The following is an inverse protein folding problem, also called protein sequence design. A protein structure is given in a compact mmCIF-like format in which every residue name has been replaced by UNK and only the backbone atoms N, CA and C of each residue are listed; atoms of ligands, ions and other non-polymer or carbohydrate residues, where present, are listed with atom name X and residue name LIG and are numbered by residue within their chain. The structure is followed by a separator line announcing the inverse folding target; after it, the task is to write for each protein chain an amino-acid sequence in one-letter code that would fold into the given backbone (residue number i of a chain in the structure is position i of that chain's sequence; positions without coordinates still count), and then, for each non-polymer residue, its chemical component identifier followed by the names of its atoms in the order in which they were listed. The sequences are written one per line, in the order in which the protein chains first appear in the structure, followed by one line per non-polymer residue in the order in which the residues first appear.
data_IF_993575098880
#
_entry.id   IF_993575098880
#
_cell.length_a   1.000
_cell.length_b   1.000
_cell.length_c   1.000
_cell.angle_alpha   90.00
_cell.angle_beta   90.00
_cell.angle_gamma   90.00
#
_symmetry.space_group_name_H-M   'P 1'
#
loop_
_entity.id
_entity.type
_entity.pdbx_description
1 polymer ?
#
# COMPACT_ATOMS: atom_id res chain seq x y z
N UNK A 1 25.86 -4.03 -68.43
CA UNK A 1 25.71 -5.10 -67.81
C UNK A 1 25.87 -5.12 -65.93
N UNK A 2 25.04 -4.71 -65.09
CA UNK A 2 25.24 -4.55 -63.73
C UNK A 2 25.35 -6.04 -63.28
N UNK A 3 26.17 -7.06 -62.40
CA UNK A 3 26.18 -8.16 -62.04
C UNK A 3 25.45 -7.73 -60.36
N UNK A 4 24.46 -8.55 -60.05
CA UNK A 4 23.64 -7.98 -59.09
C UNK A 4 24.60 -8.73 -57.56
N UNK A 5 25.42 -7.24 -56.73
CA UNK A 5 25.86 -8.07 -55.40
C UNK A 5 24.96 -9.25 -54.25
N UNK A 6 25.68 -10.43 -54.52
CA UNK A 6 25.92 -11.19 -53.98
C UNK A 6 25.79 -10.65 -52.31
N UNK A 7 24.66 -11.11 -51.99
CA UNK A 7 24.36 -10.59 -50.02
C UNK A 7 25.25 -11.58 -49.78
N UNK A 8 26.38 -11.33 -48.88
CA UNK A 8 26.94 -12.18 -47.71
C UNK A 8 26.20 -12.81 -47.05
N UNK A 9 26.10 -14.67 -47.00
CA UNK A 9 25.63 -15.21 -46.59
C UNK A 9 25.73 -15.36 -45.07
N UNK A 10 26.82 -14.69 -44.79
CA UNK A 10 27.15 -14.16 -43.18
C UNK A 10 26.34 -13.25 -42.34
N UNK A 11 26.09 -11.84 -43.41
CA UNK A 11 25.37 -10.73 -42.50
C UNK A 11 23.83 -11.28 -42.56
N UNK A 12 23.24 -12.14 -43.60
CA UNK A 12 22.03 -12.90 -43.39
C UNK A 12 21.30 -13.71 -41.73
N UNK A 13 22.63 -14.87 -41.98
CA UNK A 13 23.12 -15.53 -40.72
C UNK A 13 23.13 -14.67 -39.42
N UNK A 14 23.94 -13.83 -39.43
CA UNK A 14 24.27 -13.05 -38.45
C UNK A 14 22.77 -11.86 -37.92
N UNK A 15 21.88 -11.70 -38.77
CA UNK A 15 20.42 -10.45 -38.58
C UNK A 15 19.30 -11.54 -38.45
N UNK A 16 19.38 -12.89 -38.66
CA UNK A 16 18.32 -13.63 -38.03
C UNK A 16 18.61 -14.13 -36.77
N UNK A 17 19.80 -14.15 -36.36
CA UNK A 17 20.20 -14.81 -35.22
C UNK A 17 20.14 -13.64 -34.15
N UNK A 18 20.03 -11.86 -34.62
CA UNK A 18 20.19 -10.81 -33.69
C UNK A 18 18.06 -10.96 -33.44
N UNK A 19 17.48 -10.96 -34.55
CA UNK A 19 15.79 -10.99 -34.56
C UNK A 19 15.42 -12.01 -33.38
N UNK A 20 15.95 -13.09 -33.61
CA UNK A 20 16.11 -14.32 -32.94
C UNK A 20 15.93 -13.80 -31.48
N UNK A 21 17.16 -13.40 -31.19
CA UNK A 21 17.57 -12.99 -29.99
C UNK A 21 16.61 -11.95 -29.06
N UNK A 22 15.89 -11.02 -30.00
CA UNK A 22 15.34 -9.92 -29.74
C UNK A 22 14.08 -10.15 -29.61
N UNK A 23 13.54 -11.34 -30.53
CA UNK A 23 12.05 -12.20 -29.97
C UNK A 23 12.12 -13.10 -28.47
N UNK A 24 13.13 -13.46 -28.46
CA UNK A 24 12.98 -14.03 -27.12
C UNK A 24 13.05 -13.25 -25.90
N UNK A 25 13.85 -12.09 -26.06
CA UNK A 25 13.97 -11.40 -24.91
C UNK A 25 12.48 -10.29 -24.79
N UNK A 26 12.18 -10.12 -25.99
CA UNK A 26 10.58 -9.30 -25.56
C UNK A 26 9.67 -10.43 -25.20
N UNK A 27 9.33 -11.85 -25.42
CA UNK A 27 9.13 -13.08 -24.70
C UNK A 27 8.69 -13.20 -23.97
N UNK A 28 10.56 -13.00 -22.90
CA UNK A 28 10.74 -12.99 -21.70
C UNK A 28 10.14 -11.70 -20.56
N UNK A 29 10.59 -10.80 -21.21
CA UNK A 29 9.80 -9.58 -20.36
C UNK A 29 8.47 -9.95 -20.53
N UNK A 30 8.04 -10.30 -21.83
CA UNK A 30 6.32 -10.49 -21.19
C UNK A 30 5.97 -11.08 -20.51
N UNK A 31 6.97 -12.26 -20.07
CA UNK A 31 6.21 -13.26 -19.01
C UNK A 31 6.15 -12.40 -17.61
N UNK A 32 7.69 -11.86 -17.28
CA UNK A 32 8.11 -11.28 -16.22
C UNK A 32 6.82 -9.73 -15.94
N UNK A 33 7.22 -9.39 -16.84
CA UNK A 33 5.46 -8.21 -16.32
C UNK A 33 4.11 -8.92 -16.62
N UNK A 34 3.65 -10.41 -16.85
CA UNK A 34 2.51 -10.95 -16.57
C UNK A 34 2.37 -11.52 -15.44
N UNK A 35 3.95 -11.86 -14.36
CA UNK A 35 3.83 -12.20 -13.39
C UNK A 35 4.04 -11.35 -12.62
N UNK A 36 4.21 -9.95 -13.03
CA UNK A 36 3.90 -8.68 -12.10
C UNK A 36 2.53 -8.07 -11.79
N UNK A 37 1.62 -8.22 -12.97
CA UNK A 37 0.02 -7.94 -13.00
C UNK A 37 -1.23 -8.50 -11.74
N UNK A 38 -1.90 -7.20 -11.46
CA UNK A 38 -2.86 -7.67 -10.62
C UNK A 38 -3.62 -9.11 -10.79
N UNK A 39 -3.76 -9.71 -9.84
CA UNK A 39 -4.67 -11.21 -9.81
C UNK A 39 -2.92 -12.48 -9.94
N UNK A 40 -2.41 -12.37 -11.39
CA UNK A 40 -1.63 -12.81 -11.35
C UNK A 40 -0.11 -13.38 -10.24
N UNK A 41 0.19 -12.19 -10.03
CA UNK A 41 1.48 -11.87 -9.07
C UNK A 41 1.05 -12.62 -7.55
N UNK A 42 -0.08 -13.23 -7.36
CA UNK A 42 -0.14 -13.75 -5.49
C UNK A 42 -0.19 -14.93 -5.82
N UNK A 43 0.04 -15.55 -7.36
CA UNK A 43 0.33 -17.22 -7.27
C UNK A 43 2.37 -17.42 -7.23
N UNK A 44 3.06 -16.28 -7.20
CA UNK A 44 3.93 -15.72 -7.35
C UNK A 44 4.82 -15.65 -5.87
N UNK A 45 3.73 -15.51 -4.93
CA UNK A 45 4.25 -14.98 -3.57
C UNK A 45 3.46 -16.34 -2.84
N UNK A 46 4.75 -16.70 -2.10
CA UNK A 46 4.40 -17.70 -1.04
C UNK A 46 4.07 -17.38 0.73
N UNK A 47 3.49 -17.96 1.67
CA UNK A 47 3.22 -17.26 3.10
C UNK A 47 4.18 -17.95 3.69
N UNK A 48 5.48 -17.91 3.74
CA UNK A 48 6.19 -18.92 5.06
C UNK A 48 5.47 -18.31 6.34
N UNK A 49 5.03 -19.65 7.07
CA UNK A 49 4.08 -20.06 8.05
C UNK A 49 5.20 -20.69 9.03
N UNK A 50 5.67 -19.80 10.71
CA UNK A 50 6.39 -20.40 11.50
C UNK A 50 5.10 -21.49 12.47
N UNK A 51 5.74 -22.81 12.84
CA UNK A 51 5.01 -24.03 13.72
C UNK A 51 4.44 -23.41 14.57
N UNK A 52 4.95 -22.36 15.25
CA UNK A 52 3.99 -22.04 16.64
C UNK A 52 2.85 -21.19 16.10
N UNK A 53 2.90 -20.60 15.10
CA UNK A 53 1.50 -20.08 14.64
C UNK A 53 0.65 -21.73 14.06
N UNK A 54 1.36 -22.16 12.95
CA UNK A 54 0.77 -23.21 12.53
C UNK A 54 0.29 -24.34 13.18
N UNK A 55 0.70 -24.53 14.59
CA UNK A 55 0.23 -25.49 15.06
C UNK A 55 -0.76 -25.19 16.60
N UNK A 56 -0.89 -23.46 16.78
CA UNK A 56 -2.05 -23.23 17.51
C UNK A 56 -3.04 -23.14 16.80
N UNK A 57 -3.93 -23.38 17.83
CA UNK A 57 -5.38 -24.38 17.55
C UNK A 57 -6.15 -23.17 17.40
N UNK A 58 -6.09 -21.75 16.63
CA UNK A 58 -7.21 -20.46 16.87
C UNK A 58 -6.66 -20.14 15.44
N UNK A 59 -4.95 -19.67 15.75
CA UNK A 59 -4.05 -18.72 14.60
C UNK A 59 -4.20 -19.69 13.45
N UNK A 60 -3.70 -20.83 13.69
CA UNK A 60 -3.12 -21.56 12.05
C UNK A 60 -4.30 -21.77 11.31
N UNK A 61 -5.97 -22.14 11.69
CA UNK A 61 -6.91 -22.58 11.38
C UNK A 61 -7.53 -21.25 10.25
N UNK A 62 -7.44 -20.43 11.35
CA UNK A 62 -8.27 -18.78 10.93
C UNK A 62 -7.02 -18.25 10.07
N UNK A 63 -5.62 -18.41 9.55
CA UNK A 63 -5.02 -17.97 8.77
C UNK A 63 -5.36 -18.80 7.18
N UNK A 64 -5.05 -20.18 7.63
CA UNK A 64 -5.08 -21.09 6.51
C UNK A 64 -6.39 -21.06 5.51
N UNK A 65 -7.77 -20.40 6.63
CA UNK A 65 -9.03 -20.66 5.52
C UNK A 65 -8.91 -19.21 5.39
N UNK A 66 -7.94 -17.99 5.78
CA UNK A 66 -8.32 -17.05 4.80
C UNK A 66 -7.55 -16.57 3.43
N UNK A 67 -6.46 -17.34 3.49
CA UNK A 67 -5.70 -17.50 2.44
C UNK A 67 -5.79 -18.39 1.19
N UNK A 68 -6.79 -18.82 0.96
CA UNK A 68 -7.61 -20.02 0.17
C UNK A 68 -7.18 -19.61 -1.33
N UNK A 69 -6.16 -20.76 -1.61
CA UNK A 69 -5.35 -20.75 -2.78
C UNK A 69 -4.10 -20.07 -3.38
N UNK A 70 -3.58 -19.03 -1.89
CA UNK A 70 -2.32 -18.93 -1.76
C UNK A 70 -1.44 -19.63 -1.16
N UNK A 71 -0.01 -20.40 -1.47
CA UNK A 71 1.19 -21.16 -1.33
C UNK A 71 1.46 -20.98 -0.01
N UNK A 72 1.30 -21.94 1.00
CA UNK A 72 1.52 -21.87 2.27
C UNK A 72 2.97 -22.79 2.83
N UNK A 73 3.69 -22.24 3.08
CA UNK A 73 4.89 -23.08 2.83
C UNK A 73 6.02 -23.20 4.68
N UNK A 74 6.04 -23.58 5.85
CA UNK A 74 6.54 -23.92 6.75
C UNK A 74 8.06 -22.84 6.63
N UNK A 75 7.79 -22.40 7.69
CA UNK A 75 9.49 -20.72 7.95
C UNK A 75 10.22 -22.09 8.23
N UNK A 76 11.52 -21.71 7.81
CA UNK A 76 12.96 -22.46 7.94
C UNK A 76 12.76 -22.66 9.34
N UNK A 77 13.50 -23.89 9.94
CA UNK A 77 13.74 -23.87 10.92
C UNK A 77 14.92 -23.62 12.02
N UNK A 78 15.53 -22.99 11.46
CA UNK A 78 16.88 -22.60 11.83
C UNK A 78 16.95 -20.59 11.66
N UNK A 79 15.62 -20.69 11.23
CA UNK A 79 15.18 -19.03 10.90
C UNK A 79 14.42 -19.46 12.31
N UNK A 80 13.65 -19.98 12.24
CA UNK A 80 12.23 -19.91 13.57
C UNK A 80 13.51 -19.91 15.11
N UNK A 81 14.23 -20.40 14.77
CA UNK A 81 15.12 -20.46 16.03
C UNK A 81 15.99 -19.39 17.06
N UNK A 82 15.91 -18.13 15.51
CA UNK A 82 16.65 -17.18 15.58
C UNK A 82 15.54 -15.71 16.01
N UNK A 83 14.16 -15.88 15.76
CA UNK A 83 13.28 -15.37 16.66
C UNK A 83 12.61 -15.65 17.51
N UNK A 84 12.88 -14.90 18.13
CA UNK A 84 12.01 -15.51 19.53
C UNK A 84 10.67 -14.61 19.79
N UNK A 85 9.88 -14.09 18.95
CA UNK A 85 8.82 -14.42 18.67
C UNK A 85 8.55 -15.09 17.58
N UNK A 86 6.96 -15.35 17.67
CA UNK A 86 6.16 -16.52 16.00
C UNK A 86 6.38 -15.44 15.23
N UNK A 87 7.03 -15.96 13.95
CA UNK A 87 6.86 -15.12 12.59
C UNK A 87 5.81 -15.76 11.27
N UNK A 88 5.47 -14.44 10.67
CA UNK A 88 5.17 -15.08 9.47
C UNK A 88 5.68 -13.79 8.26
N UNK A 89 6.39 -14.56 7.47
CA UNK A 89 7.15 -14.00 6.50
C UNK A 89 6.72 -14.08 4.82
N UNK A 90 6.97 -14.01 3.74
CA UNK A 90 6.49 -14.31 2.27
C UNK A 90 8.14 -14.20 1.47
N UNK A 91 8.10 -15.38 0.64
CA UNK A 91 8.84 -15.60 -0.49
C UNK A 91 8.16 -14.95 -1.57
N UNK A 92 9.06 -14.71 -2.59
CA UNK A 92 8.40 -14.40 -3.74
C UNK A 92 9.73 -15.04 -4.98
N UNK A 93 8.85 -15.92 -5.80
CA UNK A 93 9.67 -16.56 -7.12
C UNK A 93 9.83 -15.14 -8.01
N UNK A 94 11.19 -14.68 -8.13
CA UNK A 94 11.04 -13.63 -9.07
C UNK A 94 11.58 -14.20 -10.84
N UNK A 95 10.46 -14.09 -11.29
CA UNK A 95 11.19 -13.68 -13.13
C UNK A 95 11.85 -12.42 -13.50
N UNK A 96 13.65 -12.84 -13.84
CA UNK A 96 14.28 -12.57 -13.85
C UNK A 96 15.01 -12.72 -15.57
N UNK A 97 15.25 -11.75 -16.28
CA UNK A 97 16.35 -11.81 -17.76
C UNK A 97 17.78 -12.08 -17.28
N UNK A 98 17.67 -13.33 -17.86
CA UNK A 98 19.25 -14.59 -17.85
C UNK A 98 20.17 -13.37 -18.31
N UNK A 99 21.24 -12.88 -17.13
CA UNK A 99 22.37 -12.40 -17.78
C UNK A 99 23.15 -13.19 -19.11
N UNK A 100 23.23 -14.27 -18.30
CA UNK A 100 24.50 -15.29 -19.43
C UNK A 100 23.88 -15.99 -20.76
N UNK A 101 22.10 -15.90 -21.05
CA UNK A 101 21.81 -16.13 -22.11
C UNK A 101 21.74 -14.70 -23.11
N UNK A 102 22.48 -13.55 -22.36
CA UNK A 102 22.75 -12.35 -23.11
C UNK A 102 23.90 -11.73 -23.16
N UNK A 103 25.12 -12.61 -22.30
CA UNK A 103 26.56 -12.58 -22.27
C UNK A 103 27.17 -12.69 -23.89
N UNK A 104 27.87 -12.06 -24.58
CA UNK A 104 28.73 -12.53 -25.62
C UNK A 104 29.25 -13.79 -25.88
N UNK A 105 28.69 -14.51 -26.29
CA UNK A 105 29.34 -15.72 -26.51
C UNK A 105 29.48 -15.96 -27.72
N UNK A 106 31.03 -15.37 -28.34
CA UNK A 106 31.49 -15.39 -29.50
C UNK A 106 31.68 -16.73 -29.92
N UNK A 107 31.02 -17.52 -31.37
CA UNK A 107 30.53 -18.78 -31.83
C UNK A 107 29.67 -19.27 -31.35
N UNK A 108 28.57 -19.58 -32.52
CA UNK A 108 27.73 -20.75 -33.06
C UNK A 108 26.83 -22.00 -32.12
N UNK A 109 27.18 -21.80 -30.84
CA UNK A 109 26.59 -22.57 -29.80
C UNK A 109 25.39 -21.65 -29.09
N UNK A 110 24.44 -21.64 -29.69
CA UNK A 110 23.19 -21.72 -28.93
C UNK A 110 22.92 -22.46 -27.85
N UNK A 111 22.73 -22.43 -26.65
CA UNK A 111 22.44 -23.74 -26.12
C UNK A 111 20.91 -23.93 -27.15
N UNK A 112 20.75 -25.41 -26.85
CA UNK A 112 19.31 -26.45 -27.54
C UNK A 112 17.99 -26.09 -27.21
N UNK A 113 17.68 -24.71 -26.27
CA UNK A 113 16.87 -24.38 -25.39
C UNK A 113 17.09 -22.59 -25.04
N UNK A 114 16.61 -22.01 -25.92
CA UNK A 114 15.66 -20.67 -26.03
C UNK A 114 14.78 -20.21 -24.77
N UNK A 115 14.30 -21.29 -24.33
CA UNK A 115 13.44 -21.10 -22.63
C UNK A 115 14.25 -20.66 -21.84
N UNK A 116 15.59 -20.62 -21.86
CA UNK A 116 16.80 -20.11 -20.46
C UNK A 116 16.66 -18.61 -20.91
N UNK A 117 16.02 -17.44 -21.47
CA UNK A 117 16.37 -15.97 -21.73
C UNK A 117 15.62 -15.77 -20.51
N UNK A 118 15.04 -16.51 -19.58
CA UNK A 118 14.71 -15.88 -17.71
C UNK A 118 15.48 -16.91 -17.11
N UNK A 119 15.49 -16.28 -15.87
CA UNK A 119 15.73 -17.31 -14.42
C UNK A 119 14.92 -16.78 -14.02
N UNK A 120 14.64 -18.04 -12.93
CA UNK A 120 13.71 -17.87 -11.99
C UNK A 120 14.61 -18.28 -10.82
N UNK A 121 14.26 -17.44 -9.61
CA UNK A 121 14.77 -17.68 -8.35
C UNK A 121 13.89 -17.21 -7.14
N UNK A 122 13.99 -17.73 -5.78
CA UNK A 122 13.15 -17.12 -4.83
C UNK A 122 14.04 -16.29 -4.05
N UNK A 123 13.19 -14.85 -3.99
CA UNK A 123 13.78 -13.98 -2.66
C UNK A 123 12.74 -13.77 -2.00
N UNK A 124 13.92 -13.65 -0.71
CA UNK A 124 12.77 -13.36 0.70
C UNK A 124 12.26 -12.05 0.84
N UNK A 125 10.97 -11.55 1.04
CA UNK A 125 10.22 -10.43 1.36
C UNK A 125 11.33 -9.74 2.31
N UNK A 126 11.68 -8.30 2.48
CA UNK A 126 11.56 -7.54 3.50
C UNK A 126 10.63 -7.78 4.77
N UNK A 127 9.32 -7.44 4.71
CA UNK A 127 8.55 -7.69 5.36
C UNK A 127 8.20 -9.05 5.96
N UNK A 128 7.93 -8.53 7.63
CA UNK A 128 7.57 -9.78 8.52
C UNK A 128 6.46 -9.60 9.50
N UNK A 129 5.62 -10.54 10.06
CA UNK A 129 4.38 -10.09 10.89
C UNK A 129 4.96 -10.71 12.07
N UNK A 130 5.39 -10.18 13.27
CA UNK A 130 5.65 -11.16 14.54
C UNK A 130 4.35 -11.32 15.28
N UNK A 131 4.29 -12.03 15.79
CA UNK A 131 2.82 -12.62 16.66
C UNK A 131 3.38 -12.32 18.32
N UNK A 132 2.75 -11.60 19.07
CA UNK A 132 3.31 -11.78 20.76
C UNK A 132 1.58 -11.91 20.89
N UNK A 133 1.87 -12.80 21.85
CA UNK A 133 0.42 -12.65 22.84
C UNK A 133 0.39 -11.46 23.93
N UNK A 134 -0.69 -11.29 24.25
CA UNK A 134 -1.00 -10.06 24.70
C UNK A 134 -0.56 -10.57 26.40
N UNK A 135 -0.59 -11.43 26.90
CA UNK A 135 0.24 -11.76 28.31
C UNK A 135 1.76 -11.56 28.21
N UNK A 136 2.23 -11.91 27.14
CA UNK A 136 3.96 -12.26 27.24
C UNK A 136 4.56 -10.29 27.75
N UNK A 137 3.54 -9.22 26.80
CA UNK A 137 3.47 -8.09 26.74
C UNK A 137 3.29 -7.26 28.29
N UNK A 138 2.17 -7.66 29.18
CA UNK A 138 1.00 -7.56 30.01
C UNK A 138 2.76 -8.05 31.00
N UNK A 139 3.24 -9.00 31.01
CA UNK A 139 3.83 -9.24 31.83
C UNK A 139 5.86 -8.79 32.05
N UNK A 140 5.99 -8.33 30.73
CA UNK A 140 7.10 -7.39 29.93
C UNK A 140 6.56 -6.22 30.76
N UNK A 141 5.78 -5.27 30.91
CA UNK A 141 5.30 -4.26 31.84
C UNK A 141 5.51 -4.88 33.25
N UNK A 142 5.03 -5.39 33.92
CA UNK A 142 4.45 -5.70 35.24
C UNK A 142 5.97 -5.78 35.56
N UNK A 143 7.22 -6.62 34.83
CA UNK A 143 8.45 -7.13 35.43
C UNK A 143 9.32 -5.40 34.99
N UNK A 144 8.80 -4.22 34.45
CA UNK A 144 9.38 -2.88 34.19
C UNK A 144 10.36 -3.54 33.32
N UNK A 145 10.39 -4.32 32.34
CA UNK A 145 11.59 -5.03 30.82
C UNK A 145 11.03 -4.76 29.79
N UNK A 146 10.16 -2.98 29.58
CA UNK A 146 9.13 -3.01 28.51
C UNK A 146 10.15 -2.43 27.37
N UNK A 147 11.34 -2.05 28.09
CA UNK A 147 12.47 -1.97 26.90
C UNK A 147 12.98 -3.06 25.91
N UNK A 148 13.05 -4.11 26.60
CA UNK A 148 13.13 -5.56 25.82
C UNK A 148 12.08 -5.94 24.67
N UNK A 149 11.08 -5.22 24.59
CA UNK A 149 10.54 -5.21 23.34
C UNK A 149 10.98 -4.87 22.47
N UNK A 150 12.03 -3.92 22.27
CA UNK A 150 12.65 -3.74 21.14
C UNK A 150 13.47 -4.61 20.96
N UNK A 151 14.39 -5.62 21.29
CA UNK A 151 15.20 -6.57 21.54
C UNK A 151 14.35 -8.18 21.02
N UNK A 152 13.08 -8.03 21.37
CA UNK A 152 12.07 -9.17 20.65
C UNK A 152 11.83 -9.22 19.77
N UNK A 153 11.51 -7.80 18.96
CA UNK A 153 11.11 -7.52 17.59
C UNK A 153 12.11 -7.28 16.63
N UNK A 154 13.65 -6.85 17.32
CA UNK A 154 14.89 -6.86 16.12
C UNK A 154 15.78 -7.13 17.37
N UNK A 155 15.88 -8.93 17.09
CA UNK A 155 17.15 -9.54 17.08
C UNK A 155 18.32 -8.88 16.45
N UNK A 156 19.76 -8.69 17.18
CA UNK A 156 20.63 -8.50 16.54
C UNK A 156 21.03 -8.75 15.40
N UNK A 157 21.12 -10.45 15.55
CA UNK A 157 21.32 -10.90 14.87
C UNK A 157 21.08 -11.15 13.19
N UNK A 158 19.56 -10.80 13.11
CA UNK A 158 18.42 -10.22 11.61
C UNK A 158 18.78 -8.95 11.43
N UNK A 159 19.66 -8.30 12.15
CA UNK A 159 19.65 -7.16 11.72
C UNK A 159 20.58 -6.65 10.94
N UNK A 160 21.50 -7.42 10.99
CA UNK A 160 22.88 -7.43 10.22
C UNK A 160 22.72 -8.33 8.28
N UNK A 161 21.64 -8.81 8.29
CA UNK A 161 21.21 -9.46 7.17
C UNK A 161 20.26 -8.00 6.70
N UNK A 162 20.46 -8.13 5.35
CA UNK A 162 19.97 -7.29 4.32
C UNK A 162 18.40 -6.84 4.33
N UNK A 163 17.97 -5.70 4.73
CA UNK A 163 16.29 -5.51 4.88
C UNK A 163 15.26 -6.48 5.26
N UNK A 164 15.34 -6.33 6.82
CA UNK A 164 14.79 -6.92 7.56
C UNK A 164 13.87 -5.45 8.04
N UNK A 165 12.28 -5.61 7.81
CA UNK A 165 10.90 -4.85 8.26
C UNK A 165 9.86 -5.72 8.75
N UNK A 166 10.30 -6.08 10.16
CA UNK A 166 8.85 -6.65 11.33
C UNK A 166 7.86 -5.26 11.16
N UNK A 167 7.01 -5.53 11.11
CA UNK A 167 5.43 -5.46 12.00
C UNK A 167 5.22 -6.44 13.48
N UNK A 168 4.62 -5.81 14.25
CA UNK A 168 4.32 -6.77 15.27
C UNK A 168 2.87 -6.57 15.76
N UNK A 169 2.41 -7.94 15.81
CA UNK A 169 0.75 -7.94 16.19
C UNK A 169 0.98 -8.31 17.33
N UNK A 170 0.19 -7.98 18.70
CA UNK A 170 -0.35 -7.98 19.68
C UNK A 170 -1.75 -8.53 20.28
N UNK A 171 -1.76 -10.01 20.12
CA UNK A 171 -2.82 -10.66 20.04
C UNK A 171 -3.75 -11.14 21.77
N UNK A 172 -4.84 -10.59 21.76
CA UNK A 172 -5.64 -10.91 22.87
C UNK A 172 -5.10 -9.84 24.20
N UNK A 173 -5.01 -8.57 23.97
CA UNK A 173 -4.36 -8.27 24.49
C UNK A 173 -5.33 -7.07 25.95
N UNK A 174 -6.59 -7.16 25.07
CA UNK A 174 -7.49 -6.32 26.23
C UNK A 174 -7.88 -7.16 27.15
N UNK A 175 -8.24 -8.74 26.58
CA UNK A 175 -8.43 -9.53 27.53
C UNK A 175 -7.33 -9.46 29.11
N UNK A 176 -6.09 -9.42 28.41
CA UNK A 176 -4.97 -9.96 29.35
C UNK A 176 -4.71 -8.11 30.45
N UNK A 177 -5.06 -7.05 30.11
CA UNK A 177 -4.96 -5.53 30.58
C UNK A 177 -6.20 -5.95 31.65
N UNK A 178 -7.72 -6.74 31.19
CA UNK A 178 -8.84 -6.74 32.18
C UNK A 178 -8.62 -7.42 32.91
N UNK A 179 -7.86 -8.71 32.79
CA UNK A 179 -7.30 -9.74 33.63
C UNK A 179 -6.59 -9.41 34.88
N UNK A 180 -5.53 -8.38 34.25
CA UNK A 180 -4.46 -7.67 35.34
C UNK A 180 -4.76 -6.77 36.37
N UNK A 181 -6.09 -6.42 36.24
CA UNK A 181 -7.12 -5.19 36.88
C UNK A 181 -7.55 -5.96 37.84
N UNK A 182 -8.42 -7.24 37.28
CA UNK A 182 -9.30 -8.15 38.47
C UNK A 182 -8.20 -8.42 39.26
N UNK A 183 -6.90 -9.54 38.64
CA UNK A 183 -5.74 -9.65 39.76
C UNK A 183 -5.64 -8.77 41.13
N UNK A 184 -5.35 -7.82 40.62
CA UNK A 184 -4.90 -6.17 41.35
C UNK A 184 -6.10 -6.14 42.59
N UNK A 185 -6.67 -5.66 41.66
CA UNK A 185 -8.27 -5.63 42.44
C UNK A 185 -8.23 -6.86 43.64
N UNK A 186 -8.31 -8.17 43.26
CA UNK A 186 -8.46 -9.00 43.82
C UNK A 186 -7.05 -9.14 45.24
N UNK A 187 -5.91 -8.87 44.83
CA UNK A 187 -4.84 -9.44 45.83
C UNK A 187 -4.91 -8.04 46.60
N UNK A 188 -5.43 -6.86 46.45
CA UNK A 188 -6.16 -5.61 47.23
C UNK A 188 -7.13 -6.13 48.11
N UNK A 189 -7.83 -6.19 47.88
CA UNK A 189 -9.00 -7.23 48.39
C UNK A 189 -8.50 -7.50 50.10
N UNK A 190 -8.21 -8.88 49.69
CA UNK A 190 -7.23 -9.93 50.66
C UNK A 190 -6.21 -9.45 51.38
N UNK A 191 -5.47 -8.30 50.84
CA UNK A 191 -4.78 -7.52 51.90
C UNK A 191 -5.43 -6.70 52.44
N UNK A 192 -6.46 -6.17 52.27
CA UNK A 192 -7.33 -5.27 53.47
C UNK A 192 -8.06 -6.19 54.17
N UNK A 193 -8.38 -7.41 53.96
CA UNK A 193 -9.04 -8.48 55.17
C UNK A 193 -8.00 -9.56 56.17
N UNK A 194 -6.64 -9.41 55.59
CA UNK A 194 -5.76 -9.81 56.27
C UNK A 194 -5.41 -8.78 57.26
N UNK A 195 -5.35 -7.74 57.11
CA UNK A 195 -4.53 -6.34 57.46
C UNK A 195 -5.96 -5.69 58.60
N UNK A 196 -7.41 -6.41 58.43
CA UNK A 196 -8.26 -6.14 60.17
C UNK A 196 -8.42 -6.90 60.72
N UNK A 197 -7.60 -8.65 60.23
CA UNK A 197 -7.74 -9.88 61.63
C UNK A 197 -6.87 -9.70 62.48
N UNK A 198 -5.97 -8.72 62.31
CA UNK A 198 -4.54 -8.34 63.79
C UNK A 198 -4.59 -7.05 63.75
N UNK A 199 -5.24 -6.68 64.75
CA UNK A 199 -5.08 -5.45 65.91
C UNK A 199 -6.02 -4.88 67.06
N UNK A 200 -6.14 -4.59 67.81
CA UNK A 200 -7.68 -3.86 68.66
C UNK A 200 -7.25 -2.14 68.22
N UNK A 201 -8.55 -1.85 68.22
CA UNK A 201 -7.69 -0.11 68.29
C UNK A 201 -6.75 1.09 68.46
N UNK A 202 -5.88 1.21 67.38
CA UNK A 202 -4.91 2.21 67.08
C UNK A 202 -5.61 3.14 66.28
N UNK A 203 -5.03 4.50 66.61
CA UNK A 203 -5.46 5.90 65.69
C UNK A 203 -4.89 5.70 64.84
N UNK A 204 -5.82 6.23 63.14
CA UNK A 204 -5.57 5.83 61.89
C UNK A 204 -4.75 6.26 61.09
N UNK A 205 -3.92 5.03 60.90
CA UNK A 205 -2.66 5.18 59.93
C UNK A 205 -3.45 5.48 58.61
N UNK A 206 -2.35 6.00 58.19
CA UNK A 206 -2.84 6.66 56.28
C UNK A 206 -3.07 5.76 55.96
N UNK A 207 -3.98 5.26 55.08
CA UNK A 207 -4.92 4.42 54.24
C UNK A 207 -3.36 3.86 53.29
N UNK A 208 -2.62 2.49 53.73
CA UNK A 208 -1.58 1.78 52.78
C UNK A 208 -2.74 2.04 51.13
N UNK A 209 -1.57 2.99 50.47
CA UNK A 209 -1.98 2.47 49.33
C UNK A 209 -2.02 0.95 48.86
N UNK A 210 -2.85 0.64 48.64
CA UNK A 210 -2.94 -0.69 47.96
C UNK A 210 -2.04 -0.82 46.95
N UNK A 211 -1.40 -1.65 46.70
CA UNK A 211 0.07 -1.96 45.56
C UNK A 211 -0.49 -1.97 44.43
N UNK A 212 -0.54 -1.03 43.72
CA UNK A 212 -1.18 -0.81 42.27
C UNK A 212 -0.06 -1.04 41.42
N UNK A 213 0.76 -2.16 42.03
CA UNK A 213 1.72 -2.15 41.63
C UNK A 213 2.49 -3.29 40.13
N UNK A 214 0.90 -4.18 40.10
CA UNK A 214 0.45 -5.19 40.02
C UNK A 214 -0.49 -5.22 38.36
N UNK A 215 -0.73 -3.82 38.43
CA UNK A 215 -2.09 -3.18 37.77
C UNK A 215 -1.24 -2.95 36.05
N UNK A 216 -1.61 -3.72 35.21
CA UNK A 216 -1.13 -2.76 33.84
C UNK A 216 -2.00 -2.25 33.36
N UNK A 217 -1.72 -0.94 32.87
CA UNK A 217 -3.07 -0.14 32.40
C UNK A 217 -2.81 0.19 30.96
N UNK A 218 -3.78 0.43 30.12
CA UNK A 218 -3.67 0.65 28.42
C UNK A 218 -2.91 1.73 28.08
N UNK A 219 -2.15 2.68 29.27
CA UNK A 219 -1.59 3.84 28.99
C UNK A 219 0.14 3.05 28.86
N UNK A 220 0.23 2.22 29.49
CA UNK A 220 1.74 1.70 29.17
C UNK A 220 2.14 0.74 28.43
N UNK A 221 0.80 0.39 28.03
CA UNK A 221 0.88 -0.47 26.94
C UNK A 221 1.00 0.38 25.58
N UNK A 222 0.29 1.52 25.94
CA UNK A 222 0.51 2.43 24.20
C UNK A 222 2.18 2.97 24.51
N UNK A 223 2.43 3.56 25.69
CA UNK A 223 3.88 3.84 25.82
C UNK A 223 4.67 3.20 25.18
N UNK A 224 4.55 1.83 25.51
CA UNK A 224 5.69 0.80 24.97
C UNK A 224 5.61 0.87 23.81
N UNK A 225 4.03 1.05 22.83
CA UNK A 225 4.13 1.13 21.37
C UNK A 225 4.79 1.90 20.73
N UNK A 226 4.34 3.33 21.65
CA UNK A 226 5.09 4.85 20.71
C UNK A 226 6.79 4.52 21.09
N UNK A 227 7.29 3.94 22.42
CA UNK A 227 8.42 3.93 22.25
C UNK A 227 9.23 2.62 20.99
N UNK A 228 8.59 2.10 20.70
CA UNK A 228 8.97 0.92 19.78
C UNK A 228 8.76 1.49 18.25
N UNK A 229 7.51 2.06 18.35
CA UNK A 229 7.54 3.00 16.59
C UNK A 229 8.55 4.37 16.83
N UNK A 230 9.08 4.78 17.52
CA UNK A 230 9.95 6.06 17.59
C UNK A 230 11.29 5.56 17.50
N UNK A 231 11.80 4.36 18.14
CA UNK A 231 13.07 4.12 18.39
C UNK A 231 13.16 3.08 17.19
N UNK A 232 12.38 2.23 16.55
CA UNK A 232 12.71 1.61 15.70
C UNK A 232 11.76 0.98 14.28
N UNK A 233 10.40 2.52 14.05
CA UNK A 233 9.82 2.25 13.03
C UNK A 233 8.87 1.53 13.04
N UNK A 234 8.40 0.38 13.81
CA UNK A 234 7.56 -0.79 13.92
C UNK A 234 6.63 -0.50 14.23
N UNK A 235 5.39 -0.60 12.91
CA UNK A 235 4.16 -0.92 13.71
C UNK A 235 3.92 -1.84 14.47
N UNK A 236 2.78 -1.50 15.44
CA UNK A 236 2.05 -2.27 16.76
C UNK A 236 0.73 -1.86 15.96
N UNK A 237 0.19 -3.34 16.04
CA UNK A 237 -1.45 -3.53 15.19
C UNK A 237 -1.80 -4.59 16.85
N UNK A 238 -3.19 -4.46 17.91
CA UNK A 238 -3.73 -5.39 18.59
C UNK A 238 -4.81 -5.83 18.07
N UNK A 239 -4.75 -7.17 17.99
CA UNK A 239 -5.67 -7.98 17.40
C UNK A 239 -6.66 -8.99 18.43
N UNK A 240 -8.00 -8.91 18.59
CA UNK A 240 -8.86 -9.41 19.52
C UNK A 240 -9.25 -11.27 18.49
N UNK A 241 -9.18 -11.27 17.24
CA UNK A 241 -10.16 -11.94 16.32
C UNK A 241 -9.19 -12.16 15.60
N UNK A 242 -9.08 -14.03 15.47
CA UNK A 242 -8.02 -14.76 14.79
C UNK A 242 -8.33 -14.61 13.50
N UNK A 243 -9.45 -14.42 12.80
CA UNK A 243 -10.52 -14.09 11.91
C UNK A 243 -9.48 -12.91 11.14
N UNK A 244 -9.60 -11.49 11.90
CA UNK A 244 -8.63 -10.77 11.27
C UNK A 244 -7.55 -10.56 11.23
N UNK A 245 -6.55 -11.31 11.69
CA UNK A 245 -5.14 -12.26 11.86
C UNK A 245 -5.20 -12.35 10.31
N UNK A 246 -6.16 -13.72 9.53
CA UNK A 246 -5.77 -13.98 8.86
C UNK A 246 -6.12 -12.89 7.66
N UNK A 247 -7.10 -12.47 7.74
CA UNK A 247 -7.36 -11.08 6.81
C UNK A 247 -6.16 -10.24 6.26
N UNK A 248 -5.67 -9.96 7.96
CA UNK A 248 -4.22 -9.27 7.46
C UNK A 248 -3.24 -9.73 7.19
N UNK A 249 -3.35 -10.85 6.69
CA UNK A 249 -2.07 -11.40 6.46
C UNK A 249 -2.43 -11.77 4.94
N UNK A 250 -4.05 -12.11 4.30
CA UNK A 250 -4.09 -12.26 3.36
C UNK A 250 -4.16 -10.91 2.57
N UNK A 251 -4.10 -9.74 2.72
CA UNK A 251 -3.84 -8.19 2.67
C UNK A 251 -2.41 -8.21 2.49
N UNK A 252 -1.81 -8.67 3.29
CA UNK A 252 -0.40 -8.16 3.27
C UNK A 252 0.07 -9.35 2.14
N UNK A 253 0.16 -10.17 1.66
CA UNK A 253 0.27 -11.55 0.80
C UNK A 253 0.16 -10.47 -0.53
N UNK A 254 -1.18 -10.21 -0.58
CA UNK A 254 -1.70 -9.09 -2.01
C UNK A 254 -0.68 -7.63 -1.97
N UNK A 255 -1.30 -7.60 -0.81
CA UNK A 255 0.07 -6.13 -0.83
C UNK A 255 1.58 -6.12 -1.48
N UNK A 256 1.75 -7.05 -0.80
CA UNK A 256 3.40 -7.61 -1.21
C UNK A 256 3.07 -8.01 -2.64
N UNK A 257 2.56 -8.90 -3.00
CA UNK A 257 2.62 -9.24 -4.27
C UNK A 257 2.55 -8.38 -5.82
N UNK A 258 1.53 -7.08 -5.64
CA UNK A 258 0.96 -6.08 -6.46
C UNK A 258 1.97 -4.95 -5.61
N UNK A 259 3.36 -5.05 -4.98
CA UNK A 259 4.08 -3.67 -4.79
C UNK A 259 4.90 -3.60 -6.07
N UNK A 260 5.56 -4.53 -6.59
CA UNK A 260 6.39 -3.76 -8.06
C UNK A 260 5.66 -3.53 -9.37
N UNK A 261 4.27 -3.63 -9.10
CA UNK A 261 3.32 -3.17 -10.33
C UNK A 261 2.99 -1.74 -9.98
N UNK A 262 2.78 -1.87 -8.64
CA UNK A 262 2.42 -0.42 -8.17
C UNK A 262 4.10 0.62 -8.18
N UNK A 263 5.27 0.10 -7.67
CA UNK A 263 6.37 0.92 -8.27
C UNK A 263 6.18 1.19 -9.66
N UNK A 264 6.25 0.09 -10.29
CA UNK A 264 6.39 0.77 -11.98
C UNK A 264 5.29 1.47 -12.20
N UNK A 265 4.38 1.47 -11.71
CA UNK A 265 3.18 2.52 -11.75
C UNK A 265 3.21 3.42 -11.40
N UNK A 266 4.13 3.74 -10.89
CA UNK A 266 4.27 4.73 -9.66
C UNK A 266 5.53 6.10 -10.18
N UNK A 267 6.67 5.20 -10.84
CA UNK A 267 7.46 5.86 -11.75
C UNK A 267 6.63 6.18 -13.49
N UNK A 268 5.63 5.78 -13.82
CA UNK A 268 4.82 6.71 -14.79
C UNK A 268 4.67 8.35 -14.62
N UNK A 269 5.19 8.73 -16.04
CA UNK A 269 4.59 10.50 -15.40
C UNK A 269 3.23 10.93 -15.01
N UNK A 270 2.48 10.21 -15.47
CA UNK A 270 1.07 10.45 -14.88
C UNK A 270 0.79 9.45 -13.84
N UNK A 271 1.07 10.02 -12.47
CA UNK A 271 0.68 8.85 -11.21
C UNK A 271 -0.58 9.06 -11.10
N UNK A 272 -1.73 10.13 -11.36
CA UNK A 272 -2.78 10.46 -11.13
C UNK A 272 -4.00 9.76 -12.18
N UNK A 273 -3.48 9.13 -13.30
CA UNK A 273 -4.44 8.51 -13.95
C UNK A 273 -5.06 7.38 -13.85
N UNK A 274 -4.92 6.74 -12.60
CA UNK A 274 -5.18 5.58 -11.90
C UNK A 274 -5.58 5.04 -10.61
N UNK A 275 -6.07 6.25 -10.12
CA UNK A 275 -6.57 6.02 -8.86
C UNK A 275 -8.56 5.81 -9.22
N UNK A 276 -9.08 4.81 -8.43
CA UNK A 276 -10.14 4.61 -8.62
C UNK A 276 -11.11 5.16 -8.19
N UNK A 277 -10.94 6.16 -7.59
CA UNK A 277 -11.63 7.92 -7.33
C UNK A 277 -11.83 8.67 -8.03
N UNK A 278 -10.88 9.09 -8.71
CA UNK A 278 -11.20 10.26 -9.80
C UNK A 278 -10.75 10.01 -11.35
N UNK A 279 -11.53 9.27 -12.07
CA UNK A 279 -11.05 8.40 -13.32
C UNK A 279 -11.62 6.84 -13.65
N UNK A 280 -12.95 6.67 -12.95
CA UNK A 280 -13.68 5.95 -13.59
C UNK A 280 -13.87 7.00 -15.37
N UNK A 281 -13.33 6.57 -16.47
CA UNK A 281 -13.60 6.82 -17.42
C UNK A 281 -15.30 7.34 -18.18
N UNK A 282 -15.54 8.29 -18.86
CA UNK A 282 -16.70 8.33 -19.00
C UNK A 282 -17.31 7.52 -20.43
N UNK A 283 -18.01 6.96 -20.15
CA UNK A 283 -18.87 5.65 -21.43
C UNK A 283 -19.40 6.87 -22.35
N UNK A 284 -18.77 6.62 -23.73
CA UNK A 284 -19.44 7.41 -24.34
C UNK A 284 -20.66 6.39 -25.04
N UNK A 285 -21.75 6.96 -25.60
CA UNK A 285 -22.31 5.80 -26.73
C UNK A 285 -22.78 6.68 -28.06
N UNK A 286 -22.41 6.10 -29.30
CA UNK A 286 -22.72 6.68 -30.53
C UNK A 286 -24.11 7.20 -30.51
N UNK A 287 -24.17 8.17 -31.24
CA UNK A 287 -25.57 8.39 -31.57
C UNK A 287 -26.19 7.58 -32.75
N UNK A 288 -27.50 6.71 -32.59
CA UNK A 288 -28.00 6.13 -33.81
C UNK A 288 -28.45 7.15 -35.35
N UNK A 289 -28.47 8.39 -34.66
CA UNK A 289 -29.22 10.01 -35.62
C UNK A 289 -27.36 10.28 -36.32
N UNK A 290 -26.32 10.12 -36.24
CA UNK A 290 -25.19 11.01 -36.19
C UNK A 290 -25.09 12.02 -35.30
N UNK A 291 -25.87 12.20 -34.09
CA UNK A 291 -25.71 13.46 -33.65
C UNK A 291 -24.58 13.16 -32.36
N UNK A 292 -24.52 13.91 -31.19
CA UNK A 292 -23.31 14.11 -30.65
C UNK A 292 -23.77 12.61 -29.77
N UNK A 293 -22.66 11.95 -29.05
CA UNK A 293 -22.62 10.98 -28.67
C UNK A 293 -23.07 11.37 -26.58
N UNK A 294 -24.02 10.41 -26.64
CA UNK A 294 -24.80 10.43 -25.61
C UNK A 294 -23.42 10.13 -24.34
N UNK A 295 -23.38 11.14 -23.34
CA UNK A 295 -22.59 11.23 -22.30
C UNK A 295 -21.21 12.23 -22.59
N UNK A 296 -21.28 13.01 -23.57
CA UNK A 296 -20.57 14.14 -23.93
C UNK A 296 -20.34 15.53 -22.91
N UNK A 297 -21.38 15.78 -22.32
CA UNK A 297 -21.69 16.32 -21.15
C UNK A 297 -20.94 16.03 -20.06
N UNK A 298 -20.99 14.84 -19.52
CA UNK A 298 -20.16 14.50 -18.78
C UNK A 298 -18.71 14.42 -18.73
N UNK A 299 -18.28 14.16 -19.59
CA UNK A 299 -17.00 14.28 -19.71
C UNK A 299 -16.71 15.75 -20.08
N UNK A 300 -17.09 16.18 -20.76
CA UNK A 300 -17.20 17.85 -20.06
C UNK A 300 -16.78 18.11 -18.73
N UNK A 301 -18.00 17.84 -18.20
CA UNK A 301 -18.13 17.98 -16.49
C UNK A 301 -16.87 17.44 -15.47
N UNK A 302 -16.59 15.99 -16.21
CA UNK A 302 -15.37 15.60 -15.55
C UNK A 302 -14.15 16.13 -16.04
N UNK A 303 -13.98 16.78 -17.26
CA UNK A 303 -12.74 17.20 -17.22
C UNK A 303 -12.31 18.45 -16.67
N UNK A 304 -13.32 19.35 -16.26
CA UNK A 304 -13.55 20.59 -15.58
C UNK A 304 -13.22 20.51 -13.65
N UNK A 305 -13.39 18.85 -13.51
CA UNK A 305 -13.13 18.70 -12.09
C UNK A 305 -11.72 17.95 -11.77
N UNK A 306 -10.92 18.13 -12.67
CA UNK A 306 -9.49 17.38 -12.95
C UNK A 306 -8.97 18.97 -12.18
N UNK A 307 -9.55 19.98 -12.55
CA UNK A 307 -8.93 20.99 -11.98
C UNK A 307 -8.68 21.45 -10.37
N UNK A 308 -8.11 21.35 -9.81
CA UNK A 308 -7.88 21.47 -8.15
C UNK A 308 -9.29 22.53 -7.49
N UNK A 309 -9.66 22.25 -6.53
CA UNK A 309 -10.62 22.69 -5.97
C UNK A 309 -11.68 23.08 -7.30
N UNK A 310 -12.33 22.13 -8.17
CA UNK A 310 -13.41 22.94 -8.81
C UNK A 310 -14.87 21.34 -8.62
N UNK A 311 -15.76 21.28 -7.53
CA UNK A 311 -16.41 20.58 -7.57
C UNK A 311 -17.51 20.75 -8.65
N UNK A 312 -18.45 19.46 -7.86
CA UNK A 312 -19.46 19.47 -9.72
C UNK A 312 -20.43 20.29 -10.08
N UNK A 313 -20.69 21.34 -8.40
CA UNK A 313 -21.66 22.86 -8.74
C UNK A 313 -20.59 24.19 -9.47
N UNK A 314 -19.46 23.87 -9.33
CA UNK A 314 -18.87 24.92 -10.21
C UNK A 314 -18.48 24.33 -11.47
N UNK A 315 -18.38 22.99 -11.71
CA UNK A 315 -18.63 22.55 -13.16
C UNK A 315 -19.46 22.52 -13.70
N UNK A 316 -20.61 22.85 -13.22
CA UNK A 316 -21.78 22.77 -13.79
C UNK A 316 -21.79 24.32 -14.54
N UNK A 317 -21.71 25.39 -13.58
CA UNK A 317 -21.63 26.50 -13.64
C UNK A 317 -20.75 27.43 -14.48
N UNK A 318 -19.46 27.09 -15.09
CA UNK A 318 -18.62 26.58 -16.20
C UNK A 318 -19.23 26.63 -17.10
N UNK A 319 -19.81 25.00 -17.23
CA UNK A 319 -20.90 24.24 -18.50
C UNK A 319 -22.15 25.48 -18.89
N UNK A 320 -22.54 26.00 -18.11
CA UNK A 320 -23.51 26.57 -18.49
C UNK A 320 -23.49 28.02 -19.48
N UNK A 321 -22.10 28.89 -18.57
CA UNK A 321 -21.55 29.46 -19.35
C UNK A 321 -20.72 29.15 -20.67
N UNK A 322 -20.28 28.11 -21.12
CA UNK A 322 -19.34 27.81 -21.77
C UNK A 322 -19.53 26.20 -21.89
N UNK A 323 -21.03 25.49 -22.69
CA UNK A 323 -21.40 24.49 -22.77
C UNK A 323 -20.31 22.60 -23.41
N UNK A 324 -19.37 23.81 -24.36
CA UNK A 324 -18.30 22.68 -24.42
C UNK A 324 -16.88 23.49 -24.86
N UNK A 325 -15.40 22.40 -24.41
CA UNK A 325 -14.31 23.14 -24.26
C UNK A 325 -14.08 23.96 -25.72
N UNK A 326 -14.44 23.73 -26.40
CA UNK A 326 -14.67 24.82 -27.92
C UNK A 326 -15.22 26.24 -27.80
N UNK A 327 -16.13 26.23 -27.07
CA UNK A 327 -16.86 27.45 -26.16
C UNK A 327 -16.27 28.57 -25.69
N UNK A 328 -15.62 27.70 -24.60
CA UNK A 328 -14.46 28.20 -23.67
C UNK A 328 -13.03 28.91 -24.25
N UNK A 329 -12.19 28.32 -25.38
CA UNK A 329 -11.27 28.87 -25.91
C UNK A 329 -11.89 29.56 -26.92
N UNK A 330 -13.11 29.96 -28.12
CA UNK A 330 -13.36 30.93 -28.52
C UNK A 330 -13.20 31.61 -27.99
N UNK A 331 -14.02 31.85 -26.90
CA UNK A 331 -14.29 33.10 -25.77
C UNK A 331 -13.03 33.63 -25.36
N UNK A 332 -11.77 33.12 -24.99
CA UNK A 332 -10.38 33.18 -24.29
C UNK A 332 -9.71 33.84 -26.02
N UNK A 333 -10.21 33.22 -27.47
CA UNK A 333 -9.71 33.82 -28.44
C UNK A 333 -10.17 35.61 -28.66
N UNK A 334 -11.53 35.27 -28.60
CA UNK A 334 -12.05 36.74 -28.38
C UNK A 334 -11.08 37.90 -27.67
N UNK A 335 -10.90 37.90 -26.53
CA UNK A 335 -10.52 38.56 -25.21
C UNK A 335 -9.24 39.59 -25.46
N UNK A 336 -9.27 40.90 -25.61
CA UNK A 336 -7.79 41.87 -25.83
C UNK A 336 -6.52 41.91 -24.78
N UNK A 337 -6.84 41.02 -23.72
CA UNK A 337 -6.45 40.93 -22.58
C UNK A 337 -6.18 39.59 -22.24
N UNK A 338 -5.02 38.86 -21.32
CA UNK A 338 -4.96 38.01 -20.46
C UNK A 338 -6.05 38.09 -19.13
N UNK A 339 -5.83 39.78 -18.89
CA UNK A 339 -6.62 39.73 -17.15
C UNK A 339 -7.94 39.43 -17.50
N UNK A 340 -8.58 39.99 -19.15
CA UNK A 340 -9.88 39.92 -19.60
C UNK A 340 -10.33 38.40 -19.36
N UNK A 341 -9.41 37.52 -20.25
CA UNK A 341 -9.41 36.20 -20.50
C UNK A 341 -9.84 35.57 -19.17
N UNK A 342 -8.58 35.91 -18.29
CA UNK A 342 -8.96 35.31 -16.45
C UNK A 342 -10.49 35.54 -15.92
N UNK A 343 -10.96 36.98 -16.46
CA UNK A 343 -12.33 37.17 -15.49
C UNK A 343 -13.52 36.41 -16.18
N UNK A 344 -13.66 36.37 -17.36
CA UNK A 344 -14.63 34.95 -18.15
C UNK A 344 -15.19 33.80 -16.96
N UNK A 345 -14.00 33.25 -16.61
CA UNK A 345 -14.57 32.34 -15.16
C UNK A 345 -14.44 32.90 -14.10
N UNK A 346 -13.57 33.97 -13.50
CA UNK A 346 -13.64 34.38 -12.24
C UNK A 346 -14.73 34.81 -12.02
N UNK A 347 -15.12 35.68 -12.57
CA UNK A 347 -16.71 36.28 -12.35
C UNK A 347 -18.02 36.16 -12.27
N UNK A 348 -17.97 34.32 -12.90
CA UNK A 348 -19.33 33.37 -13.16
C UNK A 348 -19.35 33.14 -11.49
N UNK A 349 -20.99 33.06 -11.08
CA UNK A 349 -21.55 32.96 -9.86
C UNK A 349 -22.10 31.59 -9.98
N UNK A 350 -21.61 30.75 -8.35
CA UNK A 350 -22.27 30.13 -8.00
C UNK A 350 -22.88 29.92 -7.12
N UNK A 351 -24.14 29.36 -7.56
CA UNK A 351 -25.77 29.89 -6.41
C UNK A 351 -25.49 28.69 -5.24
N UNK A 352 -25.45 28.48 -3.88
CA UNK A 352 -25.79 27.64 -3.69
C UNK A 352 -27.37 27.82 -3.04
N UNK A 353 -28.33 26.70 -3.18
CA UNK A 353 -29.37 26.60 -2.79
C UNK A 353 -30.37 27.00 -3.68
N UNK A 354 -31.79 26.97 -3.26
CA UNK A 354 -33.00 27.24 -4.16
C UNK A 354 -33.72 28.06 -3.29
N UNK A 355 -34.13 29.50 -3.34
CA UNK A 355 -35.05 30.42 -3.20
C UNK A 355 -34.33 31.46 -2.12
N UNK A 356 -34.84 32.22 -1.20
CA UNK A 356 -34.34 33.71 -0.76
C UNK A 356 -33.43 33.55 0.07
N UNK A 357 -32.86 32.07 0.92
CA UNK A 357 -31.37 32.14 0.94
C UNK A 357 -30.55 31.91 0.37
N UNK A 358 -30.77 31.47 -0.98
CA UNK A 358 -29.56 31.19 -1.53
C UNK A 358 -28.49 32.37 -1.70
N UNK A 359 -27.16 31.94 -1.58
CA UNK A 359 -25.46 32.10 -1.03
C UNK A 359 -24.92 32.24 -2.46
N UNK A 360 -24.61 33.52 -3.59
CA UNK A 360 -23.95 33.33 -4.44
C UNK A 360 -22.88 33.91 -4.48
N UNK A 361 -21.67 33.17 -4.83
CA UNK A 361 -19.98 33.64 -4.29
C UNK A 361 -19.94 33.48 -6.23
N UNK A 362 -18.90 34.27 -6.33
CA UNK A 362 -17.64 34.66 -7.57
C UNK A 362 -16.80 33.02 -7.23
N UNK A 363 -16.37 32.65 -8.64
CA UNK A 363 -14.79 31.31 -9.11
C UNK A 363 -14.00 32.11 -8.42
N UNK A 364 -13.65 33.26 -8.51
CA UNK A 364 -12.58 34.48 -8.19
C UNK A 364 -11.30 33.87 -9.06
N UNK A 365 -10.34 34.55 -8.91
CA UNK A 365 -9.36 35.30 -9.96
C UNK A 365 -8.70 34.12 -10.17
N UNK A 366 -8.29 33.38 -8.96
CA UNK A 366 -7.21 32.43 -8.89
C UNK A 366 -7.80 30.74 -10.21
N UNK A 367 -9.04 30.57 -9.73
CA UNK A 367 -9.35 29.70 -10.74
C UNK A 367 -9.42 29.91 -12.19
N UNK A 368 -9.92 31.37 -12.66
CA UNK A 368 -9.74 32.33 -13.97
C UNK A 368 -8.28 31.31 -14.34
N UNK A 369 -7.56 32.03 -13.33
CA UNK A 369 -6.08 31.88 -14.41
C UNK A 369 -5.24 30.46 -14.22
N UNK A 370 -5.82 29.88 -13.76
CA UNK A 370 -5.90 28.62 -13.73
C UNK A 370 -6.15 27.65 -14.69
N UNK A 371 -7.31 27.94 -15.35
CA UNK A 371 -8.48 27.20 -16.61
C UNK A 371 -7.74 28.08 -17.95
N UNK A 372 -7.68 29.65 -17.81
CA UNK A 372 -6.89 30.03 -19.01
C UNK A 372 -5.28 29.70 -18.84
N UNK A 373 -4.46 29.45 -18.21
CA UNK A 373 -3.35 29.00 -18.25
C UNK A 373 -3.46 27.32 -19.24
N UNK A 374 -4.09 26.63 -18.59
CA UNK A 374 -4.48 25.48 -19.28
C UNK A 374 -4.71 25.13 -20.70
N UNK A 375 -5.86 25.93 -21.14
CA UNK A 375 -5.97 26.31 -22.48
C UNK A 375 -5.22 27.26 -23.21
N UNK A 376 -4.30 27.77 -22.92
CA UNK A 376 -4.04 28.97 -23.47
C UNK A 376 -2.10 28.48 -23.74
N UNK A 377 -1.72 28.05 -22.69
CA UNK A 377 -0.29 27.45 -22.66
C UNK A 377 0.03 26.56 -23.47
N UNK A 378 1.38 26.25 -24.04
CA UNK A 378 2.12 26.08 -24.80
C UNK A 378 2.76 24.70 -24.32
N UNK A 379 3.81 25.20 -23.10
CA UNK A 379 4.41 23.93 -22.18
C UNK A 379 3.63 23.53 -21.37
N UNK A 380 4.04 22.08 -21.92
CA UNK A 380 3.64 21.12 -20.77
C UNK A 380 3.78 20.93 -19.52
N UNK A 381 4.94 21.98 -19.41
CA UNK A 381 5.57 21.81 -17.69
C UNK A 381 4.89 22.91 -16.62
N UNK A 382 3.79 23.72 -17.53
CA UNK A 382 3.16 25.00 -16.84
C UNK A 382 2.73 24.23 -15.44
N UNK A 383 3.09 25.20 -13.97
CA UNK A 383 2.35 25.32 -12.85
C UNK A 383 1.46 26.19 -13.32
N UNK A 384 0.15 25.35 -13.08
CA UNK A 384 -1.11 25.74 -12.84
C UNK A 384 -1.58 26.41 -11.51
#
# INVERSE_FOLDING_TARGET
LAQPMATNPSNAAAAKLVAKRQKAEKAALRRIRKCMQPRECLKHVAVLLDDRIANDQRLGPSITGCLNGQQIVPLDADEQRLLPLPAIRWRRNVHALDPAAFADLAHDALPSSLAAASVEFEELESDSLLIMDGRQLVELIQQKRQSELSSLVFPEQLVSTNRWSPSLVVYDLELHITQSSRAAEGNALRAKMLANSDKPAAPPAKKPKASTADQVTRLQCEEAFVSLQLTRGVTVRVLEDPVQLGKLVYCLAKAIAERPFKAARLESVFSFHVGAGVGAGCRLEESADGGSPAGIDELWRCQLQCFPLVTAEVARTIMRAYPSPGHLIRAYAGCASAEEAVRLVADLQVCKGTGPLSTARRLGPELGKRIYAFYSSRDPNQVL
#
